data_IF_331382163425
#
_entry.id   IF_331382163425
#
_cell.length_a   1.000
_cell.length_b   1.000
_cell.length_c   1.000
_cell.angle_alpha   90.00
_cell.angle_beta   90.00
_cell.angle_gamma   90.00
#
_symmetry.space_group_name_H-M   'P 1'
#
loop_
_entity.id
_entity.type
_entity.pdbx_description
1 polymer ?
#
# COMPACT_ATOMS: atom_id res chain seq x y z
N UNK A 1 23.88 -1.23 12.62
CA UNK A 1 24.18 -1.55 13.87
C UNK A 1 23.90 -0.81 15.22
N UNK A 2 24.23 -1.25 16.18
CA UNK A 2 23.52 -1.26 17.24
C UNK A 2 22.25 -1.17 17.54
N UNK A 3 21.30 -2.68 17.65
CA UNK A 3 20.22 -2.31 18.18
C UNK A 3 20.44 -2.98 19.18
N UNK A 4 19.90 -2.08 20.24
CA UNK A 4 19.42 -1.93 22.00
C UNK A 4 18.88 -3.56 22.25
N UNK A 5 19.20 -3.56 23.35
CA UNK A 5 19.07 -5.24 24.21
C UNK A 5 17.42 -5.05 24.13
N UNK A 6 17.15 -3.71 24.14
CA UNK A 6 15.52 -3.16 24.47
C UNK A 6 14.84 -3.76 22.57
N UNK A 7 15.61 -3.53 21.99
CA UNK A 7 15.01 -3.84 20.48
C UNK A 7 15.11 -4.88 19.84
N UNK A 8 16.21 -5.68 20.62
CA UNK A 8 16.45 -7.24 20.61
C UNK A 8 14.92 -8.01 21.19
N UNK A 9 14.95 -7.49 22.56
CA UNK A 9 13.98 -8.37 23.43
C UNK A 9 12.21 -8.01 22.39
N UNK A 10 12.10 -7.02 22.17
CA UNK A 10 10.79 -6.53 21.47
C UNK A 10 10.75 -7.23 20.24
N UNK A 11 11.71 -7.36 19.50
CA UNK A 11 12.21 -8.23 18.08
C UNK A 11 11.74 -9.68 18.79
N UNK A 12 12.13 -10.45 19.47
CA UNK A 12 11.59 -11.34 20.44
C UNK A 12 10.33 -11.79 20.43
N UNK A 13 9.98 -10.74 21.63
CA UNK A 13 8.34 -10.80 21.79
C UNK A 13 7.34 -10.76 20.39
N UNK A 14 7.74 -9.61 19.48
CA UNK A 14 6.62 -9.66 18.64
C UNK A 14 7.17 -10.53 17.46
N UNK A 15 7.83 -11.50 17.68
CA UNK A 15 8.39 -12.98 16.33
C UNK A 15 7.67 -13.56 16.69
N UNK A 16 7.69 -14.22 18.58
CA UNK A 16 6.61 -15.06 19.15
C UNK A 16 5.21 -14.97 18.83
N UNK A 17 5.27 -13.67 19.40
CA UNK A 17 3.29 -13.10 19.04
C UNK A 17 3.05 -13.63 17.61
N UNK A 18 3.85 -13.26 16.65
CA UNK A 18 3.37 -13.35 14.79
C UNK A 18 3.21 -14.90 14.84
N UNK A 19 4.38 -15.64 15.41
CA UNK A 19 4.11 -17.20 15.20
C UNK A 19 2.99 -17.82 15.78
N UNK A 20 2.65 -17.52 16.92
CA UNK A 20 1.50 -18.16 17.78
C UNK A 20 -0.07 -17.54 16.93
N UNK A 21 0.31 -16.41 16.37
CA UNK A 21 -0.85 -16.35 15.43
C UNK A 21 -1.13 -16.52 14.22
N UNK A 22 0.30 -16.69 13.45
CA UNK A 22 -0.07 -17.99 12.47
C UNK A 22 -0.17 -19.26 12.44
N UNK A 23 0.62 -20.06 13.46
CA UNK A 23 0.04 -21.34 14.15
C UNK A 23 -1.39 -21.17 14.82
N UNK A 24 -2.44 -20.42 14.81
CA UNK A 24 -3.76 -19.92 15.08
C UNK A 24 -4.22 -20.14 14.04
N UNK A 25 -4.03 -19.26 13.02
CA UNK A 25 -4.21 -19.15 11.53
C UNK A 25 -4.31 -20.61 10.77
N UNK A 26 -3.42 -21.36 10.86
CA UNK A 26 -3.20 -22.23 10.26
C UNK A 26 -3.76 -23.46 10.94
N UNK A 27 -4.30 -23.69 11.89
CA UNK A 27 -5.14 -24.15 13.16
C UNK A 27 -7.22 -23.82 12.41
N UNK A 28 -7.20 -22.88 12.26
CA UNK A 28 -8.76 -21.88 11.94
C UNK A 28 -8.50 -22.50 10.21
N UNK A 29 -7.81 -22.74 9.65
CA UNK A 29 -7.91 -22.95 8.14
C UNK A 29 -7.72 -24.63 7.88
N UNK A 30 -7.29 -25.58 9.07
CA UNK A 30 -7.23 -26.80 9.04
C UNK A 30 -8.93 -27.18 9.59
N UNK A 31 -9.50 -26.56 10.61
CA UNK A 31 -11.31 -26.09 11.10
C UNK A 31 -11.76 -26.34 9.92
N UNK A 32 -11.83 -25.31 8.96
CA UNK A 32 -12.50 -24.52 8.33
C UNK A 32 -12.20 -25.58 7.01
N UNK A 33 -11.64 -25.70 6.45
CA UNK A 33 -11.61 -26.95 5.31
C UNK A 33 -12.45 -28.46 5.47
N UNK A 34 -12.04 -28.78 7.06
CA UNK A 34 -12.67 -30.36 7.16
C UNK A 34 -14.33 -29.94 7.65
N UNK A 35 -14.67 -28.75 8.09
CA UNK A 35 -16.08 -28.05 7.94
C UNK A 35 -16.52 -28.32 6.88
N UNK A 36 -15.92 -28.26 5.26
CA UNK A 36 -16.48 -27.68 4.58
C UNK A 36 -16.95 -26.26 4.35
N UNK A 37 -16.30 -25.43 4.70
CA UNK A 37 -17.42 -24.25 4.94
C UNK A 37 -15.71 -23.32 3.87
N UNK A 38 -16.74 -22.54 2.56
CA UNK A 38 -15.72 -22.33 1.73
C UNK A 38 -15.32 -20.71 2.08
N UNK A 39 -16.87 -20.29 2.60
CA UNK A 39 -16.39 -18.64 3.31
C UNK A 39 -15.48 -18.44 4.64
N UNK A 40 -15.20 -19.43 5.69
CA UNK A 40 -14.42 -19.63 6.56
C UNK A 40 -13.06 -20.21 6.24
N UNK A 41 -12.95 -20.93 5.18
CA UNK A 41 -11.63 -21.24 5.05
C UNK A 41 -10.96 -20.03 3.75
N UNK A 42 -11.47 -19.10 3.33
CA UNK A 42 -11.11 -18.09 2.10
C UNK A 42 -10.68 -17.23 3.05
N UNK A 43 -11.38 -16.55 4.28
CA UNK A 43 -11.22 -15.60 5.27
C UNK A 43 -10.12 -16.45 6.27
N UNK A 44 -9.87 -17.52 6.24
CA UNK A 44 -8.72 -18.48 7.50
C UNK A 44 -7.81 -18.28 6.71
N UNK A 45 -7.49 -18.29 4.77
CA UNK A 45 -6.48 -18.41 4.12
C UNK A 45 -6.01 -16.46 4.16
N UNK A 46 -6.87 -16.25 4.17
CA UNK A 46 -6.31 -14.62 3.96
C UNK A 46 -6.01 -14.14 5.12
N UNK A 47 -6.17 -14.48 6.25
CA UNK A 47 -5.57 -14.17 7.72
C UNK A 47 -4.42 -14.69 8.11
N UNK A 48 -4.22 -16.02 7.39
CA UNK A 48 -3.22 -16.68 7.53
C UNK A 48 -1.87 -16.33 6.90
N UNK A 49 -2.15 -15.78 5.85
CA UNK A 49 -1.23 -15.27 4.79
C UNK A 49 -0.51 -13.96 5.55
N UNK A 50 -1.58 -13.28 5.73
CA UNK A 50 -1.44 -12.18 6.50
C UNK A 50 -0.79 -12.01 7.72
N UNK A 51 -0.55 -13.11 8.64
CA UNK A 51 0.39 -13.46 9.41
C UNK A 51 1.55 -14.13 9.50
N UNK A 52 1.50 -15.07 8.33
CA UNK A 52 2.84 -15.42 7.62
C UNK A 52 4.06 -14.38 7.47
N UNK A 53 2.83 -13.00 6.70
CA UNK A 53 4.20 -12.03 5.95
C UNK A 53 4.13 -11.43 7.35
N UNK A 54 3.90 -11.23 8.42
CA UNK A 54 4.44 -10.44 9.70
C UNK A 54 5.82 -11.63 10.58
N UNK A 55 5.85 -12.87 10.18
CA UNK A 55 6.30 -13.66 10.77
C UNK A 55 7.75 -13.69 9.59
N UNK A 56 7.39 -13.22 7.90
CA UNK A 56 8.24 -13.23 7.29
C UNK A 56 9.43 -11.62 7.22
N UNK A 57 8.66 -10.91 8.08
CA UNK A 57 9.56 -9.61 8.38
C UNK A 57 10.38 -9.77 9.08
N UNK A 58 10.24 -10.54 10.40
CA UNK A 58 11.32 -10.37 11.80
C UNK A 58 12.56 -11.72 10.92
N UNK A 59 12.14 -12.50 9.89
CA UNK A 59 13.42 -13.33 8.96
C UNK A 59 13.92 -12.51 8.19
N UNK A 60 13.86 -10.98 8.05
CA UNK A 60 14.82 -10.36 6.84
C UNK A 60 15.63 -9.99 8.31
N UNK A 61 17.00 -9.74 7.76
CA UNK A 61 17.63 -9.18 9.17
C UNK A 61 18.54 -8.00 8.50
N UNK A 62 18.02 -6.98 7.31
CA UNK A 62 18.38 -5.85 7.03
C UNK A 62 17.44 -5.68 6.10
N UNK A 63 17.14 -4.13 5.75
CA UNK A 63 16.10 -4.29 4.68
C UNK A 63 16.45 -4.41 2.91
N UNK A 64 15.89 -5.42 2.50
CA UNK A 64 16.53 -6.48 1.25
C UNK A 64 16.35 -5.03 -0.17
N UNK A 65 16.26 -4.45 0.07
CA UNK A 65 16.57 -3.61 -1.33
C UNK A 65 16.96 -2.10 -1.23
N UNK A 66 17.87 -1.82 -2.03
CA UNK A 66 18.86 -0.97 -2.08
C UNK A 66 18.19 0.33 -3.11
N UNK A 67 17.71 1.14 -2.90
CA UNK A 67 17.08 2.14 -3.76
C UNK A 67 18.33 3.12 -4.68
N UNK A 68 18.75 3.11 -6.15
CA UNK A 68 19.50 3.73 -6.42
C UNK A 68 19.26 5.39 -5.92
N UNK A 69 21.12 5.68 -5.14
CA UNK A 69 20.81 6.58 -4.19
C UNK A 69 21.01 7.63 -5.49
N UNK A 70 20.48 8.87 -5.80
CA UNK A 70 20.64 9.68 -6.28
C UNK A 70 20.29 11.15 -5.20
N UNK A 71 20.50 12.63 -4.88
CA UNK A 71 20.43 12.90 -3.17
C UNK A 71 18.60 13.32 -3.42
N UNK A 72 18.61 13.41 -4.55
CA UNK A 72 17.11 14.07 -4.81
C UNK A 72 15.95 13.28 -3.82
N UNK A 73 16.37 11.29 -3.85
CA UNK A 73 15.60 11.04 -3.01
C UNK A 73 15.92 10.44 -2.15
N UNK A 74 16.94 10.69 -1.25
CA UNK A 74 17.64 10.56 0.25
C UNK A 74 16.65 11.74 1.13
N UNK A 75 16.27 12.57 0.84
CA UNK A 75 15.75 13.94 1.53
C UNK A 75 14.33 13.29 1.55
N UNK A 76 13.39 12.22 0.41
CA UNK A 76 12.21 11.96 0.52
C UNK A 76 12.25 11.38 2.14
N UNK A 77 11.21 11.13 2.36
CA UNK A 77 10.32 10.16 3.37
C UNK A 77 10.42 8.78 3.29
N UNK A 78 11.43 7.37 3.54
CA UNK A 78 10.96 6.50 3.23
C UNK A 78 10.70 5.72 4.43
N UNK A 79 9.94 4.44 4.11
CA UNK A 79 9.81 3.60 4.89
C UNK A 79 10.42 2.11 4.72
N UNK A 80 11.41 1.65 5.64
CA UNK A 80 12.11 0.73 5.63
C UNK A 80 11.31 -0.15 6.24
N UNK A 81 10.23 -0.93 6.24
CA UNK A 81 9.78 -1.68 6.47
C UNK A 81 7.80 -2.00 6.41
N UNK A 82 7.17 -2.55 7.25
CA UNK A 82 5.85 -2.09 6.96
C UNK A 82 4.95 -0.68 8.11
N UNK A 83 3.94 -0.69 7.84
CA UNK A 83 3.25 0.58 8.84
C UNK A 83 1.81 0.20 8.23
N UNK A 84 1.15 0.68 9.48
CA UNK A 84 -0.46 0.41 9.42
C UNK A 84 -1.21 1.53 9.81
N UNK A 85 -2.05 1.99 8.83
CA UNK A 85 -3.06 3.16 9.04
C UNK A 85 -4.54 2.77 9.00
N UNK A 86 -4.83 3.50 10.23
CA UNK A 86 -6.48 3.32 9.79
C UNK A 86 -7.34 4.72 9.62
N UNK A 87 -7.99 4.34 8.47
CA UNK A 87 -8.49 5.38 7.80
C UNK A 87 -9.73 5.44 8.23
N UNK A 88 -10.40 6.43 8.45
CA UNK A 88 -11.89 6.70 8.70
C UNK A 88 -12.78 7.58 7.74
N UNK A 89 -13.55 7.01 6.98
CA UNK A 89 -14.58 7.52 5.95
C UNK A 89 -15.65 8.10 6.61
N UNK A 90 -16.58 9.42 6.61
CA UNK A 90 -17.78 9.54 6.97
C UNK A 90 -18.48 10.08 5.69
N UNK A 91 -19.16 9.71 5.48
CA UNK A 91 -20.33 9.16 4.30
C UNK A 91 -21.55 10.47 4.49
N UNK A 92 -21.49 12.14 4.22
CA UNK A 92 -22.32 13.11 5.08
C UNK A 92 -23.68 12.27 4.46
N UNK A 93 -24.77 12.85 4.71
CA UNK A 93 -26.18 12.45 4.70
C UNK A 93 -26.58 13.41 2.94
N UNK A 94 -27.23 12.73 2.29
CA UNK A 94 -27.48 13.53 0.72
C UNK A 94 -28.79 15.13 1.64
N UNK A 95 -28.60 15.62 1.10
CA UNK A 95 -29.62 17.38 1.14
C UNK A 95 -30.43 17.16 0.46
N UNK A 96 -30.32 16.17 -0.81
CA UNK A 96 -31.63 16.22 -2.38
C UNK A 96 -33.08 15.24 -0.87
N UNK A 97 -33.55 16.20 -0.78
CA UNK A 97 -35.27 15.69 -0.07
C UNK A 97 -35.99 14.73 -0.87
N UNK A 98 -35.20 13.47 -0.77
CA UNK A 98 -36.04 11.83 -0.88
C UNK A 98 -35.24 11.25 0.56
N UNK A 99 -35.97 10.83 1.60
CA UNK A 99 -36.02 10.16 2.68
C UNK A 99 -34.62 8.73 1.86
N UNK A 100 -33.01 8.87 2.16
CA UNK A 100 -32.11 8.43 1.57
C UNK A 100 -31.91 7.70 3.20
N UNK A 101 -31.71 6.17 2.53
CA UNK A 101 -31.64 5.00 3.06
C UNK A 101 -30.22 4.68 3.69
N UNK A 102 -29.31 5.56 2.85
CA UNK A 102 -28.21 5.33 3.70
C UNK A 102 -28.16 6.88 4.50
N UNK A 103 -28.20 6.51 5.72
CA UNK A 103 -27.95 7.94 6.73
C UNK A 103 -26.77 7.94 6.78
N UNK A 104 -26.49 9.07 7.92
CA UNK A 104 -24.99 9.44 7.74
C UNK A 104 -23.88 7.99 8.53
N UNK A 105 -22.88 8.03 7.34
CA UNK A 105 -22.25 6.59 8.44
C UNK A 105 -21.17 6.83 8.37
N UNK A 106 -19.94 6.11 9.06
CA UNK A 106 -18.27 5.83 9.19
C UNK A 106 -18.31 4.71 9.30
N UNK A 107 -17.35 4.55 8.18
CA UNK A 107 -16.30 3.02 7.96
C UNK A 107 -15.02 3.63 8.42
N UNK A 108 -14.21 2.28 8.95
CA UNK A 108 -12.98 2.74 9.19
C UNK A 108 -12.45 1.48 8.25
N UNK A 109 -11.43 1.68 7.66
CA UNK A 109 -10.58 0.63 6.92
C UNK A 109 -8.98 0.34 7.29
N UNK A 110 -8.75 -0.63 7.67
CA UNK A 110 -7.03 -0.70 7.82
C UNK A 110 -6.53 -0.77 6.53
N UNK A 111 -5.16 -0.06 6.10
CA UNK A 111 -4.14 -0.02 5.21
C UNK A 111 -3.18 -0.38 5.47
N UNK A 112 -2.35 -1.24 5.13
CA UNK A 112 -0.76 -1.99 5.05
C UNK A 112 -0.25 -1.24 4.10
N UNK A 113 0.82 -0.54 4.40
CA UNK A 113 1.78 0.59 3.54
C UNK A 113 3.22 -0.54 4.14
N UNK A 114 3.17 -0.81 2.70
CA UNK A 114 4.42 -2.05 2.41
C UNK A 114 5.55 -1.40 2.02
N UNK A 115 6.11 -0.89 2.58
CA UNK A 115 7.54 -0.21 2.30
C UNK A 115 8.75 -1.24 1.50
N UNK A 116 8.55 -2.29 1.76
CA UNK A 116 9.66 -3.64 1.31
C UNK A 116 9.49 -3.47 -0.53
N UNK A 117 8.06 -3.34 -1.23
CA UNK A 117 7.38 -3.22 -1.94
C UNK A 117 7.51 -1.77 -2.78
N UNK A 118 7.78 -0.35 -2.08
CA UNK A 118 7.71 0.34 -2.51
C UNK A 118 8.31 1.44 -0.86
N UNK A 119 9.20 1.97 -0.63
CA UNK A 119 9.47 2.64 0.03
C UNK A 119 9.60 4.17 -0.46
N UNK A 120 9.59 4.49 -1.04
CA UNK A 120 9.33 6.25 -0.92
C UNK A 120 7.69 6.36 -0.59
N UNK A 121 6.73 5.49 -1.97
CA UNK A 121 5.22 5.66 -1.72
C UNK A 121 4.85 5.97 -0.81
N UNK A 122 5.04 4.33 0.08
CA UNK A 122 4.69 4.14 1.64
C UNK A 122 5.18 5.14 2.68
N UNK A 123 6.79 5.45 2.35
CA UNK A 123 7.00 6.43 3.46
C UNK A 123 6.35 7.70 3.22
N UNK A 124 6.13 8.33 1.99
CA UNK A 124 5.46 9.73 1.85
C UNK A 124 3.94 9.59 2.37
N UNK A 125 3.53 8.39 2.44
CA UNK A 125 2.11 8.45 3.34
C UNK A 125 1.94 8.34 3.63
N UNK A 126 2.74 7.26 4.67
CA UNK A 126 3.46 7.42 6.71
C UNK A 126 3.33 9.16 6.66
N UNK A 127 4.41 9.79 6.47
CA UNK A 127 4.69 11.30 6.29
C UNK A 127 3.39 11.97 6.59
N UNK A 128 2.54 11.90 5.21
CA UNK A 128 1.40 12.44 5.49
C UNK A 128 0.34 12.28 6.49
N UNK A 129 0.43 11.02 6.64
CA UNK A 129 -0.96 10.70 7.64
C UNK A 129 -0.36 11.64 9.31
N UNK A 130 0.75 11.04 9.88
CA UNK A 130 1.48 11.86 10.75
C UNK A 130 1.38 13.75 10.63
N UNK A 131 1.27 14.06 9.53
CA UNK A 131 0.91 15.44 9.30
C UNK A 131 -0.08 15.87 9.33
N UNK A 132 -1.07 15.07 9.31
CA UNK A 132 -2.74 15.10 9.31
C UNK A 132 -3.17 15.87 8.24
N UNK A 133 -2.40 15.45 6.74
CA UNK A 133 -2.69 16.05 5.85
C UNK A 133 -3.96 15.43 5.04
N UNK A 134 -4.20 14.36 5.25
CA UNK A 134 -5.43 13.58 4.71
C UNK A 134 -6.97 13.96 5.22
N UNK A 135 -6.43 14.77 6.53
CA UNK A 135 -7.80 14.79 7.36
C UNK A 135 -8.76 15.71 6.60
N UNK A 136 -9.88 15.30 6.16
CA UNK A 136 -10.91 16.68 5.92
C UNK A 136 -10.99 16.06 4.24
N UNK A 137 -9.78 15.63 3.94
CA UNK A 137 -9.96 15.52 2.29
C UNK A 137 -10.58 14.25 1.80
N UNK A 138 -11.32 14.05 0.79
CA UNK A 138 -12.44 13.23 0.53
C UNK A 138 -12.16 12.55 -0.82
N UNK A 139 -12.44 11.81 -1.20
CA UNK A 139 -12.68 10.61 -1.99
C UNK A 139 -13.63 11.28 -3.23
N UNK A 140 -12.69 12.06 -4.37
CA UNK A 140 -13.27 12.92 -5.35
C UNK A 140 -13.25 12.65 -6.56
N UNK A 141 -12.72 11.56 -6.95
CA UNK A 141 -13.06 10.89 -8.58
C UNK A 141 -12.87 9.45 -8.78
N UNK A 142 -13.60 8.90 -9.55
CA UNK A 142 -13.18 8.01 -10.70
C UNK A 142 -12.78 7.81 -11.22
N UNK A 143 -11.62 7.18 -11.32
CA UNK A 143 -10.00 6.82 -12.66
C UNK A 143 -10.31 5.39 -13.17
N UNK A 144 -10.11 5.65 -14.57
CA UNK A 144 -9.72 4.44 -14.85
C UNK A 144 -8.13 3.75 -15.04
N UNK A 145 -7.81 3.18 -14.33
CA UNK A 145 -6.72 2.55 -14.74
C UNK A 145 -6.12 1.40 -15.15
N UNK A 146 -5.17 1.74 -16.41
CA UNK A 146 -4.82 0.49 -17.63
C UNK A 146 -4.70 -0.37 -16.60
N UNK A 147 -4.88 -1.79 -16.81
CA UNK A 147 -5.01 -3.57 -15.94
C UNK A 147 -4.35 -4.28 -17.35
N UNK A 148 -4.27 -3.95 -18.95
CA UNK A 148 -3.55 -4.55 -19.61
C UNK A 148 -4.64 -5.30 -20.55
N UNK A 149 -5.45 -5.68 -19.67
CA UNK A 149 -6.91 -6.75 -20.54
C UNK A 149 -8.29 -5.98 -20.40
N UNK A 150 -8.44 -5.11 -19.91
CA UNK A 150 -9.69 -4.22 -20.12
C UNK A 150 -9.54 -3.31 -20.98
N UNK A 151 -10.81 -3.08 -22.02
CA UNK A 151 -10.87 -2.01 -23.02
C UNK A 151 -11.62 -0.84 -21.79
N UNK A 152 -10.52 0.07 -21.52
CA UNK A 152 -11.51 1.30 -20.75
C UNK A 152 -10.37 1.24 -19.01
N UNK A 153 -9.63 0.17 -19.11
CA UNK A 153 -9.33 0.25 -17.48
C UNK A 153 -10.08 -0.09 -16.47
N UNK A 154 -9.78 -0.66 -15.37
CA UNK A 154 -10.18 -0.54 -13.99
C UNK A 154 -10.63 0.42 -13.19
N UNK A 155 -12.01 0.67 -12.48
CA UNK A 155 -12.16 2.03 -12.18
C UNK A 155 -11.70 1.67 -10.37
N UNK A 156 -10.80 2.69 -10.73
CA UNK A 156 -10.20 3.25 -9.16
C UNK A 156 -10.87 4.37 -8.27
N UNK A 157 -10.81 5.02 -7.22
CA UNK A 157 -11.26 5.61 -5.97
C UNK A 157 -10.02 6.17 -5.86
N UNK A 158 -10.03 7.58 -6.35
CA UNK A 158 -8.84 8.84 -6.41
C UNK A 158 -9.62 9.34 -4.72
N UNK A 159 -8.59 9.20 -3.60
CA UNK A 159 -8.26 10.10 -2.66
C UNK A 159 -6.66 10.65 -1.92
N UNK A 160 -7.17 11.74 -1.58
CA UNK A 160 -6.07 12.33 -0.79
C UNK A 160 -5.57 13.55 -1.92
N UNK A 161 -6.43 14.14 -2.99
CA UNK A 161 -5.97 15.26 -4.05
C UNK A 161 -6.74 16.30 -3.11
N UNK A 162 -5.42 17.46 -3.60
CA UNK A 162 -5.61 18.69 -3.16
C UNK A 162 -4.73 19.40 -4.33
N UNK A 163 -5.21 21.05 -4.46
CA UNK A 163 -4.34 21.53 -5.41
C UNK A 163 -3.85 22.73 -4.31
N UNK A 164 -2.46 22.75 -4.57
CA UNK A 164 -1.32 22.08 -5.95
C UNK A 164 -0.89 21.12 -5.05
N UNK A 165 -1.58 20.24 -3.68
CA UNK A 165 -0.67 19.68 -3.39
C UNK A 165 -0.13 19.27 -2.23
N UNK A 166 0.82 18.75 -1.63
CA UNK A 166 1.73 18.74 -0.29
C UNK A 166 2.48 19.13 -1.06
N UNK A 167 2.81 21.00 -0.13
CA UNK A 167 3.93 21.52 -0.77
C UNK A 167 4.81 21.19 0.87
N UNK A 168 6.09 21.15 0.55
CA UNK A 168 7.13 20.86 1.89
C UNK A 168 7.06 22.10 2.58
N UNK A 169 6.96 22.41 3.75
CA UNK A 169 7.04 23.71 4.76
C UNK A 169 8.04 24.08 4.77
N UNK A 170 9.51 23.44 4.89
CA UNK A 170 10.52 23.93 4.52
C UNK A 170 10.85 24.40 3.75
N UNK A 171 10.91 24.00 2.47
CA UNK A 171 11.60 24.13 1.06
C UNK A 171 10.00 25.28 0.26
N UNK A 172 9.49 25.04 0.89
CA UNK A 172 7.95 25.96 0.06
C UNK A 172 7.86 25.37 -1.22
N UNK A 173 8.26 24.70 -1.64
CA UNK A 173 8.33 23.32 -3.15
C UNK A 173 7.13 21.92 -2.97
N UNK A 174 6.41 21.98 -3.98
CA UNK A 174 5.59 20.75 -3.94
C UNK A 174 6.47 19.87 -4.21
N UNK A 175 6.01 18.96 -3.18
CA UNK A 175 6.89 17.31 -2.98
C UNK A 175 6.04 16.97 -4.30
N UNK A 176 7.62 16.26 -5.05
CA UNK A 176 7.50 15.23 -6.05
C UNK A 176 8.17 14.04 -6.04
N UNK A 177 7.43 13.19 -6.23
CA UNK A 177 7.72 11.65 -6.00
C UNK A 177 7.96 10.81 -7.54
N UNK A 178 9.19 9.81 -7.64
CA UNK A 178 9.54 9.59 -8.69
C UNK A 178 8.24 8.00 -8.59
N UNK A 179 7.97 7.73 -9.62
CA UNK A 179 7.10 6.00 -10.12
C UNK A 179 7.80 5.02 -9.48
N UNK A 180 7.84 4.24 -8.46
CA UNK A 180 8.07 3.65 -7.84
C UNK A 180 7.58 1.97 -8.14
N UNK A 181 8.34 0.82 -8.54
CA UNK A 181 7.91 -0.07 -9.06
C UNK A 181 8.86 -1.43 -8.54
N UNK A 182 8.30 -2.25 -7.84
CA UNK A 182 8.95 -3.47 -7.63
C UNK A 182 9.16 -4.86 -8.87
N UNK A 183 10.29 -5.11 -9.25
CA UNK A 183 9.93 -5.94 -10.17
C UNK A 183 11.35 -6.70 -10.19
N UNK A 184 10.13 -8.08 -10.56
CA UNK A 184 10.99 -9.53 -10.65
C UNK A 184 11.76 -9.69 -11.77
N UNK A 185 13.31 -9.97 -11.65
CA UNK A 185 14.24 -10.05 -13.19
C UNK A 185 14.22 -11.79 -13.70
N UNK A 186 13.72 -11.79 -14.80
CA UNK A 186 13.16 -12.84 -15.86
C UNK A 186 14.01 -14.00 -15.43
N UNK A 187 15.89 -13.49 -15.68
CA UNK A 187 16.37 -14.49 -15.48
C UNK A 187 17.57 -14.86 -14.19
N UNK A 188 16.84 -14.24 -13.33
CA UNK A 188 17.30 -14.26 -11.77
C UNK A 188 15.70 -14.62 -10.73
N UNK A 189 16.29 -15.03 -9.82
CA UNK A 189 15.61 -14.85 -8.21
C UNK A 189 15.51 -13.24 -7.76
N UNK A 190 15.97 -12.78 -8.41
CA UNK A 190 16.56 -10.93 -8.06
C UNK A 190 15.34 -10.07 -8.03
N UNK A 191 14.83 -9.50 -6.59
CA UNK A 191 13.94 -8.22 -7.58
C UNK A 191 14.34 -7.12 -7.09
N UNK A 192 14.02 -5.68 -7.90
CA UNK A 192 15.08 -4.17 -8.15
C UNK A 192 13.39 -4.00 -7.78
N UNK A 193 14.01 -2.43 -7.26
CA UNK A 193 13.02 -1.04 -7.32
C UNK A 193 13.53 -0.39 -9.05
N UNK A 194 12.73 -0.18 -9.44
CA UNK A 194 12.79 0.91 -10.68
C UNK A 194 12.22 2.04 -10.12
N UNK A 195 13.17 3.15 -10.11
CA UNK A 195 12.48 4.73 -9.53
C UNK A 195 12.54 5.72 -11.37
N UNK A 196 11.42 6.36 -11.79
CA UNK A 196 11.56 7.20 -11.86
C UNK A 196 11.62 7.05 -13.53
N UNK A 197 12.14 6.37 -14.33
CA UNK A 197 12.31 5.88 -15.80
C UNK A 197 10.98 5.97 -16.37
N UNK A 198 11.02 6.78 -17.79
CA UNK A 198 9.96 6.45 -18.64
C UNK A 198 9.30 4.82 -18.89
N UNK A 199 8.04 4.61 -18.66
CA UNK A 199 7.14 3.49 -18.92
C UNK A 199 8.06 2.62 -19.80
N UNK A 200 8.57 3.01 -21.08
CA UNK A 200 8.89 2.55 -21.57
C UNK A 200 10.39 2.29 -22.32
N UNK A 201 10.96 2.67 -20.82
CA UNK A 201 12.53 1.91 -20.56
C UNK A 201 12.80 0.49 -20.32
N UNK A 202 13.85 0.28 -20.83
CA UNK A 202 13.71 -1.57 -20.58
C UNK A 202 13.74 -1.72 -19.68
N UNK A 203 14.22 -1.45 -18.20
CA UNK A 203 13.71 -1.41 -17.02
C UNK A 203 12.30 -1.65 -16.62
N UNK A 204 11.16 -1.11 -17.33
CA UNK A 204 9.99 -1.09 -17.13
C UNK A 204 9.35 -2.34 -18.16
N UNK A 205 9.93 -2.53 -19.44
CA UNK A 205 9.45 -3.60 -19.99
C UNK A 205 9.60 -4.79 -20.42
N UNK A 206 11.20 -5.30 -19.40
CA UNK A 206 11.78 -6.63 -19.76
C UNK A 206 11.19 -7.75 -17.89
N UNK A 207 11.42 -6.94 -17.19
CA UNK A 207 11.30 -7.43 -15.96
C UNK A 207 9.80 -7.35 -15.53
N UNK A 208 9.03 -8.62 -15.12
CA UNK A 208 7.44 -7.76 -14.63
C UNK A 208 7.52 -7.48 -13.03
N UNK A 209 6.17 -6.71 -13.25
CA UNK A 209 6.15 -5.97 -11.39
C UNK A 209 5.83 -7.57 -10.64
N UNK A 210 5.86 -7.37 -9.63
CA UNK A 210 5.77 -8.16 -8.82
C UNK A 210 3.74 -7.96 -8.14
N UNK A 211 3.95 -6.69 -8.27
CA UNK A 211 2.49 -5.90 -7.49
C UNK A 211 1.64 -5.20 -9.01
N UNK A 212 0.11 -6.17 -9.16
CA UNK A 212 -0.67 -5.72 -9.94
C UNK A 212 -1.95 -5.33 -9.20
N UNK A 213 -2.78 -4.44 -9.68
CA UNK A 213 -4.08 -3.62 -9.58
C UNK A 213 -5.44 -5.08 -10.03
N UNK A 214 -4.77 -6.25 -10.05
CA UNK A 214 -6.01 -7.26 -10.69
C UNK A 214 -6.90 -7.44 -9.30
N UNK A 215 -5.78 -7.55 -7.95
CA UNK A 215 -6.02 -7.86 -7.03
C UNK A 215 -6.99 -6.72 -6.02
N UNK A 216 -8.34 -7.24 -5.81
CA UNK A 216 -9.02 -5.89 -4.84
C UNK A 216 -8.33 -5.96 -3.45
N UNK A 217 -8.63 -4.03 -3.43
CA UNK A 217 -8.07 -3.57 -2.46
C UNK A 217 -6.54 -3.11 -2.02
N UNK A 218 -6.07 -3.30 -3.70
CA UNK A 218 -4.70 -2.58 -3.30
C UNK A 218 -4.94 -1.34 -3.97
N UNK A 219 -3.73 -0.35 -2.96
CA UNK A 219 -3.63 0.90 -3.20
C UNK A 219 -2.11 0.84 -3.17
N UNK A 220 -2.50 2.38 -4.60
CA UNK A 220 -1.22 3.04 -4.95
C UNK A 220 -0.93 3.96 -4.84
N UNK A 221 0.09 4.79 -4.98
CA UNK A 221 0.55 6.19 -5.45
C UNK A 221 -0.19 6.47 -6.70
N UNK A 222 -0.86 7.87 -6.46
CA UNK A 222 -1.55 8.28 -7.86
C UNK A 222 -0.33 9.19 -8.92
N UNK A 223 -0.15 8.52 -9.90
CA UNK A 223 1.09 9.34 -11.19
C UNK A 223 0.00 9.57 -12.35
N UNK A 224 -0.37 11.35 -12.48
CA UNK A 224 -0.36 11.34 -13.71
C UNK A 224 0.11 10.90 -15.09
N UNK A 225 -0.90 10.60 -16.12
CA UNK A 225 -0.41 9.43 -16.84
C UNK A 225 0.88 9.79 -17.85
N UNK A 226 0.88 11.42 -17.70
CA UNK A 226 1.87 11.87 -19.19
C UNK A 226 2.85 12.31 -17.88
N UNK A 227 3.21 11.92 -16.89
CA UNK A 227 4.66 12.39 -15.91
C UNK A 227 4.50 11.14 -14.42
N UNK A 228 5.39 10.23 -15.08
CA UNK A 228 5.76 9.20 -13.88
C UNK A 228 6.99 10.00 -12.85
N UNK A 229 7.28 11.13 -12.93
CA UNK A 229 8.12 11.80 -11.64
C UNK A 229 6.93 12.82 -10.89
N UNK A 230 5.61 12.66 -11.07
CA UNK A 230 4.67 13.77 -10.46
C UNK A 230 4.26 13.51 -9.39
N UNK A 231 4.08 12.04 -8.78
CA UNK A 231 3.52 11.87 -7.41
C UNK A 231 4.05 12.74 -6.27
N UNK A 232 2.80 12.19 -5.65
CA UNK A 232 2.29 13.56 -4.28
C UNK A 232 1.89 12.92 -3.24
N UNK A 233 0.42 13.56 -3.13
CA UNK A 233 -0.57 12.91 -1.98
C UNK A 233 -1.42 12.13 -2.11
N UNK A 234 -2.19 12.51 -3.45
CA UNK A 234 -2.88 11.44 -4.26
C UNK A 234 -3.34 9.92 -4.20
N UNK A 235 -3.65 9.00 -3.97
CA UNK A 235 -3.53 7.77 -4.20
C UNK A 235 -5.17 7.11 -4.99
N UNK A 236 -4.94 6.30 -4.84
CA UNK A 236 -5.69 5.53 -5.92
C UNK A 236 -6.15 3.82 -5.51
N UNK A 237 -7.50 3.20 -5.52
CA UNK A 237 -7.64 2.14 -3.89
C UNK A 237 -8.48 1.49 -5.44
N UNK A 238 -8.04 -0.04 -5.54
CA UNK A 238 -9.03 -0.96 -6.44
C UNK A 238 -10.32 -1.23 -5.87
N UNK A 239 -11.37 -1.29 -6.58
CA UNK A 239 -12.62 -1.65 -5.94
C UNK A 239 -12.53 -3.20 -5.50
N UNK A 240 -12.59 -3.37 -4.49
CA UNK A 240 -12.94 -4.57 -4.11
C UNK A 240 -14.59 -5.28 -5.11
N UNK A 241 -14.34 -6.63 -5.94
CA UNK A 241 -15.63 -7.04 -5.90
C UNK A 241 -16.51 -7.17 -4.71
N UNK A 242 -18.05 -6.70 -5.33
CA UNK A 242 -18.84 -7.12 -3.98
C UNK A 242 -19.03 -8.79 -4.05
N UNK A 243 -18.59 -9.11 -2.50
CA UNK A 243 -18.69 -10.23 -2.00
C UNK A 243 -20.71 -10.39 -2.31
#
# INVERSE_FOLDING_TARGET
GNDTVAEQIRRAEGSEQDLANFRKGLNDLIVAVKDRNLDATLRAQDRTLLQLNYVGEWMVPDFPYSLPIDEELENLPQLRGRATVQVTLRRKASRRGRENPFAASTTNFTVVLDGYAAPLAAGNVLDLCVRNYYNGLGFNYTLAVPDGNSEGGVPVLLGGLYNPGFVDPITGKLRLLPLEVLRQSTDSSKRTIAVGAARNSALFTRDPPVASFVNAGAVGLYHPPDDANSGNAAFFAVRAPPG
#
